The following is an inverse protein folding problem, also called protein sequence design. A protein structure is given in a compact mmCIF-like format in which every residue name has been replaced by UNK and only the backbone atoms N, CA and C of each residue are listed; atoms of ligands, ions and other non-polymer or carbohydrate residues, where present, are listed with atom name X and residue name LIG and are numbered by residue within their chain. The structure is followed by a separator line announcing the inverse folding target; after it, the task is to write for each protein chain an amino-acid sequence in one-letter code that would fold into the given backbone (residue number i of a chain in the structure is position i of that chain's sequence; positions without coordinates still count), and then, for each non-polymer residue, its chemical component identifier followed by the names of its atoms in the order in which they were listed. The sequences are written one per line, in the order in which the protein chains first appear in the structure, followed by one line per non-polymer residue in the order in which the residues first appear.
data_IF_433082760226
#
_entry.id   IF_433082760226
#
_cell.length_a   1.000
_cell.length_b   1.000
_cell.length_c   1.000
_cell.angle_alpha   90.00
_cell.angle_beta   90.00
_cell.angle_gamma   90.00
#
_symmetry.space_group_name_H-M   'P 1'
#
loop_
_entity.id
_entity.type
_entity.pdbx_description
1 polymer ?
#
# COMPACT_ATOMS: atom_id res chain seq x y z
N UNK A 1 13.45 40.95 -19.72
CA UNK A 1 12.82 41.01 -18.19
C UNK A 1 10.97 40.04 -17.99
N UNK A 2 11.09 39.54 -19.63
CA UNK A 2 9.74 39.11 -19.51
C UNK A 2 9.37 37.68 -19.05
N UNK A 3 10.34 36.53 -19.35
CA UNK A 3 10.34 35.18 -19.14
C UNK A 3 10.74 34.46 -17.35
N UNK A 4 11.53 35.68 -17.59
CA UNK A 4 11.55 35.63 -15.56
C UNK A 4 10.28 35.90 -14.56
N UNK A 5 9.33 36.38 -15.17
CA UNK A 5 7.97 36.47 -14.76
C UNK A 5 7.23 35.39 -14.74
N UNK A 6 7.26 34.93 -16.09
CA UNK A 6 6.20 33.55 -16.72
C UNK A 6 6.57 32.45 -15.86
N UNK A 7 8.14 32.23 -15.72
CA UNK A 7 8.71 31.11 -14.87
C UNK A 7 8.06 30.98 -13.51
N UNK A 8 8.31 32.45 -12.48
CA UNK A 8 7.95 32.34 -11.38
C UNK A 8 6.27 32.20 -11.10
N UNK A 9 5.78 32.40 -12.36
CA UNK A 9 4.40 32.22 -11.82
C UNK A 9 3.42 30.79 -12.43
N UNK A 10 4.55 30.10 -13.23
CA UNK A 10 4.33 28.44 -13.17
C UNK A 10 4.62 27.94 -12.08
N UNK A 11 5.80 28.11 -11.61
CA UNK A 11 6.61 28.08 -10.22
C UNK A 11 5.19 27.48 -9.30
N UNK A 12 4.52 29.45 -8.92
CA UNK A 12 3.46 29.23 -8.00
C UNK A 12 2.53 28.43 -8.39
N UNK A 13 1.71 28.14 -9.62
CA UNK A 13 0.94 27.29 -10.10
C UNK A 13 0.96 25.92 -9.98
N UNK A 14 2.57 25.05 -9.74
CA UNK A 14 3.04 23.68 -9.33
C UNK A 14 2.62 23.47 -7.76
N UNK A 15 3.43 24.60 -6.68
CA UNK A 15 3.26 24.65 -5.70
C UNK A 15 1.91 24.78 -4.93
N UNK A 16 0.60 25.34 -5.92
CA UNK A 16 -0.48 25.28 -5.29
C UNK A 16 -1.09 23.65 -5.96
N UNK A 17 -0.70 23.33 -6.92
CA UNK A 17 -1.48 21.83 -7.18
C UNK A 17 -0.88 21.31 -6.56
N UNK A 18 0.27 20.75 -6.35
CA UNK A 18 1.07 19.90 -4.91
C UNK A 18 0.46 20.27 -3.52
N UNK A 19 0.24 21.57 -3.44
CA UNK A 19 -0.72 21.56 -1.89
C UNK A 19 -2.23 21.37 -1.72
N UNK A 20 -2.97 21.40 -3.04
CA UNK A 20 -4.31 20.52 -3.36
C UNK A 20 -4.01 19.20 -3.38
N UNK A 21 -3.19 18.56 -4.04
CA UNK A 21 -2.96 16.97 -4.58
C UNK A 21 -2.84 16.35 -2.88
N UNK A 22 -1.63 17.03 -2.17
CA UNK A 22 -1.59 16.78 -0.79
C UNK A 22 -2.93 16.30 0.16
N UNK A 23 -3.73 17.56 -0.12
CA UNK A 23 -5.00 17.75 0.53
C UNK A 23 -6.22 16.37 0.34
N UNK A 24 -6.06 15.68 -0.10
CA UNK A 24 -7.13 15.10 -1.45
C UNK A 24 -7.23 13.54 -0.72
N UNK A 25 -5.55 13.19 -0.59
CA UNK A 25 -5.22 11.82 -0.53
C UNK A 25 -5.48 11.31 0.85
N UNK A 26 -5.43 12.74 1.60
CA UNK A 26 -5.88 12.25 3.10
C UNK A 26 -7.15 12.38 3.72
N UNK A 27 -7.93 12.13 2.96
CA UNK A 27 -9.55 12.60 3.19
C UNK A 27 -10.85 10.91 2.92
N UNK A 28 -9.98 10.34 2.17
CA UNK A 28 -10.54 9.13 2.36
C UNK A 28 -11.05 7.75 3.09
N UNK A 29 -9.88 7.74 3.59
CA UNK A 29 -10.54 6.95 4.84
C UNK A 29 -11.09 6.96 6.20
N UNK A 30 -10.54 8.06 6.87
CA UNK A 30 -11.25 8.82 8.41
C UNK A 30 -12.74 9.43 7.77
N UNK A 31 -12.80 9.64 6.79
CA UNK A 31 -14.06 10.74 6.46
C UNK A 31 -15.53 9.22 6.00
N UNK A 32 -14.39 8.21 5.61
CA UNK A 32 -16.19 6.61 5.33
C UNK A 32 -15.77 5.99 7.10
N UNK A 33 -15.15 5.90 7.73
CA UNK A 33 -15.18 5.77 9.16
C UNK A 33 -16.26 7.08 9.71
N UNK A 34 -15.58 8.15 9.74
CA UNK A 34 -16.41 9.09 10.78
C UNK A 34 -17.53 9.67 9.78
N UNK A 35 -18.16 8.90 9.30
CA UNK A 35 -19.23 9.78 8.19
C UNK A 35 -20.42 10.14 9.95
N UNK A 36 -21.16 11.08 9.15
CA UNK A 36 -22.34 11.47 10.18
C UNK A 36 -23.65 10.44 10.95
N UNK A 37 -23.66 9.33 9.62
CA UNK A 37 -24.26 8.78 10.28
C UNK A 37 -23.75 7.35 11.14
N UNK A 38 -22.30 7.13 11.00
CA UNK A 38 -21.30 6.51 12.10
C UNK A 38 -21.00 6.75 13.37
N UNK A 39 -21.02 7.96 13.51
CA UNK A 39 -21.09 9.16 14.60
C UNK A 39 -22.29 9.16 15.49
N UNK A 40 -23.17 9.14 14.98
CA UNK A 40 -24.91 9.12 15.39
C UNK A 40 -24.74 7.58 15.78
N UNK A 41 -24.26 6.89 15.27
CA UNK A 41 -24.68 5.20 15.90
C UNK A 41 -23.54 4.93 17.02
N UNK A 42 -22.35 5.47 16.65
CA UNK A 42 -21.35 5.72 18.27
C UNK A 42 -21.99 6.14 19.19
N UNK A 43 -22.64 7.35 19.27
CA UNK A 43 -23.03 8.14 19.96
C UNK A 43 -24.09 7.66 20.68
N UNK A 44 -24.97 6.91 20.47
CA UNK A 44 -26.41 6.28 20.33
C UNK A 44 -25.74 4.79 21.11
N UNK A 45 -24.88 4.04 20.78
CA UNK A 45 -23.83 3.22 21.11
C UNK A 45 -23.44 3.56 22.67
N UNK A 46 -22.68 4.37 22.78
CA UNK A 46 -21.90 4.64 24.31
C UNK A 46 -23.57 5.42 24.93
N UNK A 47 -24.58 6.14 24.92
CA UNK A 47 -25.08 6.55 25.46
C UNK A 47 -25.70 5.23 25.96
N UNK A 48 -26.80 4.09 25.13
CA UNK A 48 -27.04 2.97 25.21
C UNK A 48 -26.20 2.23 26.23
N UNK A 49 -25.21 2.14 26.43
CA UNK A 49 -23.99 1.20 26.95
C UNK A 49 -24.13 2.46 28.47
N UNK A 50 -24.07 3.27 28.59
CA UNK A 50 -23.76 4.16 29.81
C UNK A 50 -25.35 3.75 30.59
N UNK A 51 -26.63 4.36 29.94
CA UNK A 51 -27.36 3.97 30.69
C UNK A 51 -27.70 2.54 31.01
N UNK A 52 -27.45 1.38 30.48
CA UNK A 52 -27.53 0.23 31.17
C UNK A 52 -26.69 -0.07 32.10
N UNK A 53 -25.06 0.53 32.06
CA UNK A 53 -24.33 0.14 32.71
C UNK A 53 -24.57 1.20 34.25
N UNK A 54 -25.18 2.77 34.04
CA UNK A 54 -25.41 2.77 35.48
C UNK A 54 -27.49 1.85 35.75
N UNK A 55 -28.03 2.12 34.93
CA UNK A 55 -29.24 0.99 35.83
C UNK A 55 -28.71 -0.07 36.29
N UNK A 56 -27.39 -0.87 35.44
CA UNK A 56 -26.80 -1.89 36.67
C UNK A 56 -26.08 -1.49 37.69
N UNK A 57 -25.91 -0.56 38.04
CA UNK A 57 -25.17 0.05 39.31
C UNK A 57 -25.89 0.73 39.91
N UNK A 58 -27.60 1.12 39.62
CA UNK A 58 -28.42 1.06 40.51
C UNK A 58 -29.07 -0.36 41.23
N UNK A 59 -28.97 -1.45 40.37
CA UNK A 59 -29.50 -2.21 41.04
C UNK A 59 -28.84 -3.52 41.65
N UNK A 60 -27.52 -3.25 41.45
CA UNK A 60 -26.77 -4.08 41.95
C UNK A 60 -25.90 -3.28 43.16
N UNK A 61 -26.65 -2.74 44.33
CA UNK A 61 -26.28 -2.30 45.69
C UNK A 61 -26.05 -3.19 46.68
N UNK A 62 -24.66 -3.65 46.61
CA UNK A 62 -24.34 -4.07 47.82
C UNK A 62 -23.29 -5.01 47.22
N UNK A 63 -21.65 -4.74 47.73
CA UNK A 63 -20.24 -5.49 47.51
C UNK A 63 -20.01 -6.02 45.93
N UNK A 64 -19.95 -5.09 44.91
CA UNK A 64 -20.19 -5.58 43.63
C UNK A 64 -18.82 -4.61 43.20
N UNK A 65 -17.87 -4.30 43.70
CA UNK A 65 -16.41 -3.10 43.01
C UNK A 65 -15.59 -4.21 42.69
N UNK A 66 -15.53 -5.53 42.45
CA UNK A 66 -14.39 -6.47 41.88
C UNK A 66 -15.02 -7.28 40.76
N UNK A 67 -16.88 -7.15 40.99
CA UNK A 67 -17.21 -8.00 39.72
C UNK A 67 -17.72 -6.78 38.87
N UNK A 68 -17.93 -5.66 39.29
CA UNK A 68 -17.68 -4.30 37.92
C UNK A 68 -16.60 -3.96 37.38
N UNK A 69 -15.46 -4.39 38.35
CA UNK A 69 -14.18 -4.17 37.40
C UNK A 69 -13.79 -5.59 36.69
N UNK A 70 -14.36 -6.80 36.92
CA UNK A 70 -14.51 -7.79 35.99
C UNK A 70 -15.00 -7.93 34.64
N UNK A 71 -15.85 -7.42 34.87
CA UNK A 71 -17.22 -7.08 33.58
C UNK A 71 -16.17 -5.72 32.54
N UNK A 72 -15.47 -5.12 32.54
CA UNK A 72 -14.85 -4.21 32.26
C UNK A 72 -13.87 -4.62 31.67
N UNK A 73 -13.30 -5.51 32.19
CA UNK A 73 -12.04 -6.39 31.82
C UNK A 73 -12.40 -7.14 30.85
N UNK A 74 -13.60 -7.83 30.64
CA UNK A 74 -14.50 -8.60 29.85
C UNK A 74 -14.92 -7.99 28.75
N UNK A 75 -15.20 -7.19 28.87
CA UNK A 75 -15.63 -6.33 27.50
C UNK A 75 -14.56 -5.45 27.07
N UNK A 76 -13.25 -4.95 27.51
CA UNK A 76 -12.47 -4.47 26.68
C UNK A 76 -11.63 -6.11 25.95
N UNK A 77 -11.64 -6.54 26.43
CA UNK A 77 -11.22 -8.15 25.97
C UNK A 77 -11.63 -8.50 24.63
N UNK A 78 -13.04 -8.28 24.63
CA UNK A 78 -13.46 -8.95 23.73
C UNK A 78 -13.77 -7.58 22.53
N UNK A 79 -13.33 -6.44 22.63
CA UNK A 79 -13.78 -5.39 21.82
C UNK A 79 -12.16 -5.57 21.36
N UNK A 80 -10.95 -5.52 22.24
CA UNK A 80 -9.67 -6.00 21.55
C UNK A 80 -9.49 -7.08 20.29
N UNK A 81 -10.40 -8.92 20.93
CA UNK A 81 -10.41 -9.20 20.14
C UNK A 81 -11.27 -9.06 18.79
N UNK A 82 -12.27 -8.38 18.83
CA UNK A 82 -12.95 -7.62 17.35
C UNK A 82 -12.08 -7.06 16.88
N UNK A 83 -11.13 -5.95 17.13
CA UNK A 83 -10.21 -5.17 16.65
C UNK A 83 -9.06 -6.04 15.77
N UNK A 84 -8.60 -6.84 16.32
CA UNK A 84 -7.75 -7.45 16.10
C UNK A 84 -8.28 -8.32 14.89
N UNK A 85 -9.77 -9.05 14.92
CA UNK A 85 -10.06 -9.99 14.27
C UNK A 85 -10.25 -8.66 12.75
N UNK A 86 -10.90 -7.86 12.71
CA UNK A 86 -11.42 -6.77 11.81
C UNK A 86 -10.19 -6.11 10.87
N UNK A 87 -9.10 -5.97 12.27
CA UNK A 87 -8.08 -5.48 11.43
C UNK A 87 -7.47 -7.03 10.40
N UNK A 88 -7.36 -8.17 10.84
CA UNK A 88 -7.04 -9.14 10.37
C UNK A 88 -7.55 -9.45 8.82
N UNK A 89 -8.95 -8.79 9.01
CA UNK A 89 -9.82 -9.31 7.55
C UNK A 89 -9.64 -7.43 6.51
N UNK A 90 -9.19 -7.00 7.13
CA UNK A 90 -9.11 -5.26 6.85
C UNK A 90 -7.76 -4.80 5.95
N UNK A 91 -6.96 -6.11 6.43
CA UNK A 91 -5.32 -5.66 6.04
C UNK A 91 -5.47 -6.91 4.23
N UNK A 92 -5.65 -6.35 3.20
CA UNK A 92 -4.79 -6.71 1.85
C UNK A 92 -3.73 -7.67 1.57
N UNK A 93 -4.05 -8.66 1.62
CA UNK A 93 -2.40 -10.06 1.36
C UNK A 93 -1.19 -8.97 0.71
N UNK A 94 -1.01 -7.95 0.27
CA UNK A 94 0.38 -7.18 -0.45
C UNK A 94 0.89 -6.35 0.73
N UNK A 95 -0.20 -6.38 1.85
CA UNK A 95 0.65 -5.54 2.88
C UNK A 95 0.96 -6.35 4.45
N UNK A 96 0.78 -7.45 4.10
CA UNK A 96 1.25 -8.33 5.09
C UNK A 96 2.96 -8.17 6.10
N UNK A 97 4.06 -8.01 4.90
CA UNK A 97 5.18 -8.22 5.16
C UNK A 97 5.87 -6.84 5.60
N UNK A 98 5.45 -5.64 5.65
CA UNK A 98 5.97 -4.74 5.99
C UNK A 98 4.82 -4.38 7.62
N UNK A 99 4.22 -4.95 8.14
CA UNK A 99 3.19 -4.48 9.22
C UNK A 99 4.22 -4.37 10.17
N UNK A 100 5.19 -4.99 10.84
CA UNK A 100 5.70 -5.11 11.68
C UNK A 100 6.70 -2.96 11.71
N UNK A 101 7.64 -3.41 10.75
CA UNK A 101 8.05 -1.86 9.84
C UNK A 101 7.49 -1.23 10.07
N UNK A 102 6.26 -1.14 9.64
CA UNK A 102 5.21 0.25 9.70
C UNK A 102 4.74 0.70 11.10
N UNK A 103 4.44 -0.90 11.89
CA UNK A 103 4.29 0.24 13.50
C UNK A 103 5.07 0.73 14.16
N UNK A 104 6.39 -0.25 13.95
CA UNK A 104 7.87 0.30 14.92
C UNK A 104 7.88 1.59 14.04
N UNK A 105 8.46 2.27 12.87
CA UNK A 105 8.48 3.17 12.43
C UNK A 105 7.20 4.39 13.40
N UNK A 106 6.07 4.08 13.16
CA UNK A 106 4.93 4.79 13.97
C UNK A 106 5.05 5.14 15.25
N UNK A 107 5.99 3.78 16.11
CA UNK A 107 6.43 3.86 17.44
C UNK A 107 7.06 4.64 17.70
N UNK A 108 8.44 4.62 17.06
CA UNK A 108 9.64 5.80 17.30
C UNK A 108 9.08 7.54 16.46
N UNK A 109 8.45 7.27 15.73
CA UNK A 109 8.27 9.01 15.24
C UNK A 109 6.77 9.40 15.89
N UNK A 110 6.64 8.57 17.14
CA UNK A 110 5.96 9.13 18.43
C UNK A 110 6.32 9.82 19.27
N UNK A 111 8.00 9.07 19.94
CA UNK A 111 8.55 9.42 20.80
C UNK A 111 10.14 10.38 20.50
N UNK A 112 9.91 10.60 18.71
CA UNK A 112 10.76 11.93 18.18
C UNK A 112 10.13 12.65 18.37
N UNK A 113 9.01 13.47 18.16
CA UNK A 113 7.80 14.64 18.12
C UNK A 113 7.93 15.23 19.47
N UNK A 114 8.35 16.66 19.81
CA UNK A 114 8.38 16.78 21.48
C UNK A 114 6.62 17.40 21.83
N UNK A 115 5.56 17.18 20.56
CA UNK A 115 4.53 16.93 20.67
C UNK A 115 3.68 16.35 21.71
N UNK A 116 4.65 15.12 21.64
CA UNK A 116 4.32 13.91 21.57
C UNK A 116 3.68 13.65 24.07
N UNK A 117 4.76 14.78 24.27
CA UNK A 117 4.48 14.47 26.04
C UNK A 117 2.92 15.24 25.94
N UNK A 118 2.64 16.21 25.19
CA UNK A 118 1.42 16.83 25.66
C UNK A 118 0.58 16.00 25.26
N UNK A 119 0.63 15.32 23.98
CA UNK A 119 -0.52 14.32 23.89
C UNK A 119 -0.66 13.22 24.91
N UNK A 120 0.46 12.48 25.20
CA UNK A 120 0.15 11.48 26.26
C UNK A 120 -0.41 12.09 27.85
N UNK A 121 -0.31 13.42 28.18
CA UNK A 121 -1.03 14.19 29.23
C UNK A 121 -2.37 13.75 28.95
N UNK A 122 -2.48 14.51 27.61
CA UNK A 122 -4.11 14.68 27.22
C UNK A 122 -4.60 13.46 27.73
N UNK A 123 -4.04 12.19 26.72
CA UNK A 123 -4.45 10.88 26.95
C UNK A 123 -4.69 10.31 28.18
N UNK A 124 -4.18 10.48 29.50
CA UNK A 124 -4.02 10.30 31.01
C UNK A 124 -5.36 11.10 31.87
N UNK A 125 -5.16 12.64 31.04
CA UNK A 125 -6.79 13.36 31.56
C UNK A 125 -7.24 12.55 31.53
N UNK A 126 -7.74 12.34 29.89
CA UNK A 126 -9.46 11.58 29.60
C UNK A 126 -9.61 10.31 29.86
N UNK A 127 -8.19 9.96 29.98
CA UNK A 127 -8.65 8.44 31.01
C UNK A 127 -9.16 8.46 32.28
N UNK A 128 -8.35 9.13 33.06
CA UNK A 128 -8.93 9.37 34.75
C UNK A 128 -10.26 10.05 34.00
N UNK A 129 -10.49 11.09 33.17
CA UNK A 129 -11.75 11.30 33.52
C UNK A 129 -12.71 10.58 33.16
N UNK A 130 -12.71 9.71 31.86
CA UNK A 130 -13.75 8.30 31.81
C UNK A 130 -13.63 7.30 32.79
N UNK A 131 -12.56 7.00 33.24
CA UNK A 131 -12.80 5.90 34.71
C UNK A 131 -13.68 6.92 35.93
N UNK A 132 -13.58 8.29 35.67
CA UNK A 132 -13.83 8.81 36.90
C UNK A 132 -15.74 9.14 36.54
N UNK A 133 -15.64 8.93 35.45
CA UNK A 133 -17.88 9.54 35.14
C UNK A 133 -18.22 8.02 34.66
N UNK A 134 -17.11 6.94 34.57
CA UNK A 134 -17.87 5.64 34.96
C UNK A 134 -18.01 5.07 36.01
N UNK A 135 -17.62 5.79 37.14
CA UNK A 135 -17.40 5.16 38.39
C UNK A 135 -16.80 3.99 38.72
N UNK A 136 -15.78 3.94 37.70
CA UNK A 136 -14.85 2.37 37.80
C UNK A 136 -13.79 2.68 39.60
N UNK A 137 -13.63 1.63 39.79
CA UNK A 137 -12.76 1.65 41.34
C UNK A 137 -11.43 1.97 41.15
N UNK A 138 -10.86 3.26 41.43
CA UNK A 138 -9.78 3.49 41.07
C UNK A 138 -8.57 3.15 41.87
N UNK A 139 -8.25 2.32 42.92
CA UNK A 139 -7.85 2.20 44.22
C UNK A 139 -7.20 0.34 44.67
N UNK A 140 -8.36 -0.36 45.58
CA UNK A 140 -8.30 -1.45 45.57
C UNK A 140 -8.72 -2.24 45.08
N UNK A 141 -10.11 -2.30 44.19
CA UNK A 141 -10.37 -3.22 43.45
C UNK A 141 -10.12 -2.89 41.79
N UNK A 142 -9.48 -1.79 41.22
CA UNK A 142 -9.22 -1.27 39.89
C UNK A 142 -9.49 -2.84 38.67
N UNK A 143 -9.78 -2.65 37.80
CA UNK A 143 -9.63 -3.48 36.86
C UNK A 143 -8.22 -3.36 36.26
N UNK A 144 -8.03 -4.80 35.68
CA UNK A 144 -7.23 -4.94 35.38
C UNK A 144 -6.59 -4.34 34.38
N UNK A 145 -7.23 -4.26 33.22
CA UNK A 145 -6.89 -3.41 31.44
C UNK A 145 -7.01 -1.97 31.89
N UNK A 146 -7.54 -1.50 32.74
CA UNK A 146 -7.34 0.04 33.61
C UNK A 146 -5.62 0.15 33.77
N UNK A 147 -5.45 -0.57 34.88
CA UNK A 147 -4.09 -0.65 35.62
C UNK A 147 -2.90 -0.66 34.34
N UNK A 148 -2.78 -1.62 33.78
CA UNK A 148 -2.34 -1.77 32.11
C UNK A 148 -2.08 -0.53 31.60
N UNK A 149 -2.74 -0.24 31.03
CA UNK A 149 -3.24 1.26 30.36
C UNK A 149 -2.77 2.35 31.20
N UNK A 150 -3.04 2.69 32.64
CA UNK A 150 -2.27 3.27 32.88
C UNK A 150 -0.61 3.27 33.27
N UNK A 151 -0.15 2.27 33.50
CA UNK A 151 0.62 1.74 33.71
C UNK A 151 1.74 2.24 32.33
N UNK A 152 1.58 1.65 31.19
CA UNK A 152 1.86 1.84 29.78
C UNK A 152 1.89 3.46 29.39
N UNK A 153 0.60 4.13 29.71
CA UNK A 153 0.94 5.51 29.55
C UNK A 153 1.83 6.11 30.50
N UNK A 154 1.92 6.34 31.32
CA UNK A 154 3.17 6.53 32.61
C UNK A 154 4.22 6.12 31.97
N UNK A 155 4.63 4.63 31.59
CA UNK A 155 5.87 4.84 30.70
C UNK A 155 6.54 4.89 29.94
N UNK A 156 5.09 5.31 28.88
CA UNK A 156 5.19 6.16 27.41
C UNK A 156 5.64 7.73 27.84
N UNK A 157 5.06 8.38 28.81
CA UNK A 157 5.36 9.63 29.22
C UNK A 157 7.40 9.49 29.44
N UNK A 158 7.40 8.95 30.85
CA UNK A 158 8.68 8.60 31.28
C UNK A 158 9.24 8.78 29.98
N UNK A 159 9.77 7.64 28.93
CA UNK A 159 10.18 7.74 28.05
C UNK A 159 10.64 8.83 26.86
N UNK A 160 9.02 9.34 26.91
CA UNK A 160 9.36 10.24 25.49
C UNK A 160 10.13 11.27 26.65
N UNK A 161 9.92 11.59 27.84
CA UNK A 161 10.61 12.58 28.79
C UNK A 161 12.11 12.45 28.45
N UNK A 162 12.53 11.50 28.72
CA UNK A 162 13.76 10.90 28.55
C UNK A 162 14.55 11.04 26.96
N UNK A 163 14.03 10.61 26.06
CA UNK A 163 14.33 11.02 24.78
C UNK A 163 14.63 12.44 24.18
N UNK A 164 13.37 13.16 24.43
CA UNK A 164 13.13 14.43 24.12
C UNK A 164 14.24 15.31 24.90
N UNK A 165 14.63 15.11 26.15
CA UNK A 165 16.19 15.63 27.03
C UNK A 165 17.24 15.06 26.33
N UNK A 166 17.30 14.16 25.95
CA UNK A 166 18.62 13.87 25.31
C UNK A 166 18.92 14.76 23.72
N UNK A 167 17.88 14.39 23.34
CA UNK A 167 17.63 15.59 21.49
C UNK A 167 18.24 17.03 22.06
N UNK A 168 17.49 17.34 23.09
CA UNK A 168 17.07 18.64 22.86
C UNK A 168 18.70 19.02 23.87
N UNK A 169 18.90 18.65 24.95
CA UNK A 169 19.66 19.08 26.17
C UNK A 169 21.12 18.37 25.53
N UNK A 170 21.58 17.40 25.09
CA UNK A 170 22.42 16.68 25.05
C UNK A 170 22.62 16.75 23.97
N UNK A 171 22.08 17.56 22.71
CA UNK A 171 21.93 17.23 20.90
C UNK A 171 22.24 15.72 20.23
N UNK A 172 21.80 14.66 21.23
CA UNK A 172 22.03 13.33 20.26
C UNK A 172 20.63 12.82 20.49
N UNK A 173 20.58 12.38 19.28
CA UNK A 173 19.00 11.79 19.11
C UNK A 173 18.80 9.96 19.27
N UNK A 174 18.76 9.74 20.28
CA UNK A 174 18.33 8.04 20.86
C UNK A 174 17.07 7.59 19.60
N UNK A 175 16.47 8.21 18.94
CA UNK A 175 15.70 7.45 17.93
C UNK A 175 16.06 6.80 17.01
N UNK A 176 17.05 8.16 16.36
CA UNK A 176 18.41 8.28 15.10
C UNK A 176 18.56 6.68 15.64
N UNK A 177 19.77 6.54 16.30
CA UNK A 177 20.38 5.29 16.89
C UNK A 177 19.33 4.10 16.83
N UNK A 178 18.67 4.31 17.47
CA UNK A 178 17.46 2.71 17.33
C UNK A 178 17.40 2.52 16.37
N UNK A 179 17.19 3.94 15.63
CA UNK A 179 15.99 3.66 13.88
C UNK A 179 17.57 2.78 13.28
N UNK A 180 18.62 3.49 13.65
CA UNK A 180 19.71 2.86 12.63
C UNK A 180 19.65 1.50 12.93
N UNK A 181 19.76 1.06 14.45
CA UNK A 181 19.92 -0.56 14.73
C UNK A 181 19.11 -1.56 14.28
N UNK A 182 18.00 -0.82 14.67
CA UNK A 182 16.47 -1.27 14.11
C UNK A 182 16.33 -1.77 12.29
N UNK A 183 17.20 -0.91 11.63
CA UNK A 183 17.57 -1.42 10.19
C UNK A 183 18.32 -2.21 10.18
N UNK A 184 19.17 -2.35 11.19
CA UNK A 184 20.00 -3.75 11.04
C UNK A 184 20.05 -4.76 11.72
N UNK A 185 18.62 -4.69 12.04
CA UNK A 185 18.28 -6.08 12.46
C UNK A 185 17.91 -7.21 10.95
N UNK A 186 18.13 -8.19 11.22
CA UNK A 186 18.41 -8.89 9.79
C UNK A 186 16.78 -9.61 9.90
N UNK A 187 15.87 -9.36 8.90
CA UNK A 187 14.78 -10.33 8.69
C UNK A 187 15.64 -11.43 8.61
N UNK A 188 15.43 -12.59 9.07
CA UNK A 188 15.67 -14.12 8.92
C UNK A 188 14.63 -14.11 7.66
N UNK A 189 14.97 -14.92 6.09
CA UNK A 189 16.26 -15.13 6.07
C UNK A 189 15.80 -14.89 4.06
N UNK A 190 16.27 -13.70 4.03
CA UNK A 190 16.97 -13.77 2.68
C UNK A 190 18.40 -13.23 2.89
N UNK A 191 19.41 -14.02 2.71
CA UNK A 191 20.72 -13.99 2.38
C UNK A 191 21.05 -12.85 1.62
N UNK A 192 21.77 -11.69 2.51
CA UNK A 192 22.96 -11.08 1.54
C UNK A 192 23.41 -10.47 2.25
N UNK A 193 24.96 -11.04 2.87
CA UNK A 193 26.16 -10.21 2.43
C UNK A 193 27.33 -9.44 3.37
N UNK A 194 27.84 -9.68 4.60
CA UNK A 194 29.07 -8.91 4.23
C UNK A 194 29.75 -8.27 2.65
N UNK A 195 30.59 -7.48 2.54
CA UNK A 195 30.69 -7.16 1.05
C UNK A 195 31.51 -8.07 0.76
N UNK A 196 30.60 -8.76 -0.06
CA UNK A 196 31.12 -10.11 -0.72
C UNK A 196 31.01 -9.69 -1.94
N UNK A 197 31.83 -9.95 -2.79
CA UNK A 197 31.61 -9.92 -4.55
C UNK A 197 30.62 -9.86 -5.00
N UNK A 198 30.15 -8.88 -5.57
CA UNK A 198 29.01 -8.55 -6.18
C UNK A 198 28.52 -9.90 -7.03
N UNK A 199 27.29 -10.79 -5.98
CA UNK A 199 26.38 -12.07 -7.14
C UNK A 199 25.77 -11.65 -7.79
N UNK A 200 26.24 -11.94 -8.98
CA UNK A 200 25.29 -11.17 -10.03
C UNK A 200 24.54 -12.11 -10.46
N UNK A 201 22.97 -11.99 -9.92
CA UNK A 201 21.92 -13.20 -9.95
C UNK A 201 21.16 -13.04 -11.87
N UNK A 202 21.38 -14.18 -12.41
CA UNK A 202 20.70 -14.55 -13.42
C UNK A 202 19.07 -14.47 -13.07
N UNK A 203 18.31 -13.49 -14.19
CA UNK A 203 17.06 -13.85 -14.43
C UNK A 203 16.72 -13.73 -15.42
N UNK A 204 15.33 -14.46 -15.59
CA UNK A 204 15.14 -14.31 -17.57
C UNK A 204 14.32 -12.63 -17.97
N UNK A 205 14.92 -12.33 -19.11
CA UNK A 205 14.30 -11.49 -19.30
C UNK A 205 13.75 -10.97 -20.92
N UNK A 206 12.55 -10.42 -21.42
CA UNK A 206 12.20 -10.89 -22.62
C UNK A 206 12.17 -9.30 -23.86
N UNK A 207 12.69 -9.62 -24.75
CA UNK A 207 12.79 -8.44 -25.35
C UNK A 207 11.43 -8.41 -26.89
N UNK A 208 9.94 -7.57 -26.07
CA UNK A 208 8.94 -7.86 -26.87
C UNK A 208 8.47 -7.38 -27.90
N UNK A 209 9.45 -6.69 -29.05
CA UNK A 209 9.34 -6.43 -30.32
C UNK A 209 8.79 -6.94 -31.63
N UNK A 210 9.00 -8.36 -31.44
CA UNK A 210 8.63 -9.72 -32.19
C UNK A 210 9.12 -9.22 -33.76
N UNK A 211 10.70 -8.85 -33.51
CA UNK A 211 11.84 -8.45 -34.87
C UNK A 211 12.32 -9.64 -35.21
N UNK A 212 13.05 -10.55 -34.34
CA UNK A 212 13.68 -11.77 -34.81
C UNK A 212 13.76 -12.76 -34.90
N UNK A 213 14.77 -13.48 -36.02
CA UNK A 213 14.33 -14.78 -36.01
C UNK A 213 15.13 -15.82 -35.03
N UNK A 214 15.04 -16.77 -34.89
CA UNK A 214 15.79 -18.00 -34.22
C UNK A 214 17.34 -17.86 -34.00
N UNK A 215 18.08 -17.02 -34.85
CA UNK A 215 19.64 -17.06 -34.84
C UNK A 215 19.65 -16.01 -34.61
N UNK A 216 18.74 -15.17 -35.03
CA UNK A 216 19.08 -13.40 -34.63
C UNK A 216 18.65 -13.86 -33.20
N UNK A 217 17.65 -14.26 -32.44
CA UNK A 217 17.70 -14.29 -30.67
C UNK A 217 19.36 -14.78 -29.84
N UNK A 218 19.34 -15.79 -30.67
CA UNK A 218 21.25 -16.33 -29.82
C UNK A 218 21.92 -15.25 -30.08
N UNK A 219 22.17 -14.61 -31.00
CA UNK A 219 22.78 -13.35 -31.14
C UNK A 219 22.92 -12.44 -30.18
N UNK A 220 21.30 -11.68 -30.17
CA UNK A 220 21.03 -10.90 -29.30
C UNK A 220 21.26 -11.07 -27.17
N UNK A 221 20.33 -12.42 -27.41
CA UNK A 221 21.00 -12.54 -25.70
C UNK A 221 22.20 -12.66 -25.52
N UNK A 222 23.63 -12.98 -26.37
CA UNK A 222 24.62 -13.07 -26.21
C UNK A 222 25.45 -11.71 -26.19
N UNK A 223 24.65 -10.76 -26.69
CA UNK A 223 25.10 -9.26 -26.81
C UNK A 223 24.65 -8.79 -25.17
N UNK A 224 24.10 -9.18 -24.43
CA UNK A 224 23.54 -9.14 -23.38
C UNK A 224 24.78 -10.30 -22.04
N UNK A 225 25.40 -10.84 -22.81
CA UNK A 225 25.90 -11.68 -21.86
C UNK A 225 25.29 -13.02 -21.32
N UNK A 226 24.05 -13.20 -22.22
CA UNK A 226 23.14 -13.91 -22.20
C UNK A 226 22.76 -15.40 -22.71
N UNK A 227 22.45 -16.01 -22.29
CA UNK A 227 22.01 -17.01 -23.33
C UNK A 227 20.45 -16.92 -24.00
N UNK A 228 19.83 -18.23 -24.45
CA UNK A 228 18.26 -18.40 -24.87
C UNK A 228 17.79 -19.14 -23.27
N UNK A 229 16.76 -18.43 -22.96
CA UNK A 229 16.08 -19.19 -21.28
C UNK A 229 15.61 -20.66 -21.68
N UNK A 230 16.20 -21.30 -20.80
CA UNK A 230 15.17 -22.41 -21.43
C UNK A 230 13.87 -22.75 -20.42
N UNK A 231 13.03 -23.98 -20.85
CA UNK A 231 11.75 -24.23 -20.49
C UNK A 231 11.51 -23.41 -18.94
N UNK A 232 12.24 -24.70 -18.13
CA UNK A 232 12.03 -24.74 -16.85
C UNK A 232 12.54 -23.07 -16.18
N UNK A 233 13.27 -22.25 -17.02
CA UNK A 233 13.91 -20.90 -16.49
C UNK A 233 12.67 -20.22 -16.46
N UNK A 234 11.69 -19.83 -17.48
CA UNK A 234 11.02 -19.47 -18.15
C UNK A 234 9.52 -19.86 -16.69
N UNK A 235 9.53 -20.87 -16.82
CA UNK A 235 8.22 -21.28 -15.93
C UNK A 235 8.72 -20.84 -14.28
N UNK A 236 10.00 -21.12 -13.79
CA UNK A 236 10.74 -20.53 -12.70
C UNK A 236 10.25 -19.21 -12.52
N UNK A 237 10.11 -18.23 -14.08
CA UNK A 237 10.57 -17.05 -13.80
C UNK A 237 8.56 -16.49 -13.73
N UNK A 238 7.59 -17.32 -14.33
CA UNK A 238 6.47 -17.56 -13.98
C UNK A 238 5.76 -17.64 -12.85
N UNK A 239 6.63 -18.57 -11.77
CA UNK A 239 5.78 -18.42 -10.66
C UNK A 239 6.65 -18.10 -9.69
N UNK A 240 7.81 -16.93 -9.94
CA UNK A 240 7.52 -15.80 -9.57
C UNK A 240 7.27 -14.58 -10.13
N UNK A 241 5.95 -14.55 -10.73
CA UNK A 241 5.02 -13.83 -10.88
C UNK A 241 5.78 -13.00 -12.50
N UNK A 242 6.58 -13.81 -13.16
CA UNK A 242 6.93 -13.17 -14.50
C UNK A 242 5.24 -13.40 -15.92
N UNK A 243 5.60 -12.04 -16.32
CA UNK A 243 4.13 -12.01 -17.35
C UNK A 243 4.48 -11.03 -18.35
N UNK A 244 4.53 -11.24 -19.58
CA UNK A 244 4.69 -10.42 -20.61
C UNK A 244 3.83 -11.00 -21.79
N UNK A 245 3.22 -11.64 -22.09
CA UNK A 245 1.68 -11.96 -22.77
C UNK A 245 2.22 -11.56 -24.65
N UNK A 246 3.81 -11.69 -24.93
CA UNK A 246 3.94 -12.17 -26.06
C UNK A 246 5.03 -13.08 -26.43
N UNK A 247 5.43 -13.56 -27.49
CA UNK A 247 6.30 -14.78 -28.10
C UNK A 247 7.72 -14.32 -28.10
N UNK A 248 8.46 -15.37 -27.10
CA UNK A 248 9.94 -14.88 -26.78
C UNK A 248 10.37 -16.00 -27.90
N UNK A 249 11.38 -16.18 -28.44
CA UNK A 249 12.60 -17.57 -28.56
C UNK A 249 13.09 -17.69 -27.30
N UNK A 250 13.41 -19.12 -27.44
CA UNK A 250 13.60 -19.40 -26.07
C UNK A 250 14.40 -20.57 -26.50
N UNK A 251 15.52 -21.22 -25.69
CA UNK A 251 16.58 -22.58 -25.73
C UNK A 251 15.27 -23.92 -26.94
N UNK A 252 16.23 -24.47 -27.72
CA UNK A 252 15.40 -25.52 -28.58
C UNK A 252 14.68 -25.04 -29.50
N UNK A 253 14.77 -23.88 -30.15
CA UNK A 253 13.74 -23.32 -30.92
C UNK A 253 12.01 -23.55 -30.69
N UNK A 254 12.15 -23.11 -29.74
CA UNK A 254 10.77 -22.78 -28.90
C UNK A 254 10.44 -21.29 -28.60
N UNK A 255 9.45 -21.38 -28.62
CA UNK A 255 8.69 -20.26 -28.41
C UNK A 255 7.77 -20.07 -27.10
N UNK A 256 7.95 -19.01 -26.06
CA UNK A 256 7.45 -18.98 -24.65
C UNK A 256 7.11 -17.54 -24.37
N UNK A 257 5.71 -17.43 -23.38
CA UNK A 257 5.27 -16.26 -22.63
C UNK A 257 4.79 -17.07 -21.11
N UNK A 258 4.94 -16.36 -20.68
CA UNK A 258 4.19 -16.60 -19.43
C UNK A 258 2.64 -15.69 -18.62
N UNK A 259 1.88 -16.52 -18.65
CA UNK A 259 0.77 -15.24 -18.15
C UNK A 259 0.02 -16.02 -16.74
N UNK A 260 -0.38 -14.89 -15.76
CA UNK A 260 -0.86 -15.24 -14.81
C UNK A 260 -2.14 -15.56 -14.48
N UNK A 261 -2.72 -16.17 -13.46
CA UNK A 261 -4.07 -16.36 -13.42
C UNK A 261 -4.83 -15.24 -13.26
N UNK A 262 -4.38 -14.40 -12.51
CA UNK A 262 -5.09 -13.43 -12.39
C UNK A 262 -5.10 -12.17 -13.38
N UNK A 263 -4.74 -12.36 -14.63
CA UNK A 263 -4.39 -11.27 -15.81
C UNK A 263 -5.86 -12.15 -16.34
N UNK A 264 -5.60 -13.23 -16.48
CA UNK A 264 -6.46 -14.46 -17.62
C UNK A 264 -7.59 -14.48 -17.11
N UNK A 265 -7.83 -14.34 -15.76
CA UNK A 265 -9.37 -14.19 -15.00
C UNK A 265 -10.10 -12.91 -15.28
N UNK A 266 -9.07 -11.55 -15.63
CA UNK A 266 -9.73 -10.53 -16.13
C UNK A 266 -10.06 -10.79 -17.30
N UNK A 267 -9.30 -11.11 -18.30
CA UNK A 267 -9.84 -10.91 -19.58
C UNK A 267 -10.89 -11.93 -20.24
N UNK A 268 -11.28 -12.81 -18.95
CA UNK A 268 -12.51 -14.08 -19.36
C UNK A 268 -14.15 -12.91 -18.72
N UNK A 269 -13.50 -11.65 -18.44
CA UNK A 269 -14.86 -10.90 -18.36
C UNK A 269 -15.06 -9.89 -19.53
N UNK A 270 -14.35 -9.78 -20.50
CA UNK A 270 -14.21 -9.39 -21.57
C UNK A 270 -14.94 -10.53 -22.99
N UNK A 271 -15.57 -9.88 -23.19
CA UNK A 271 -16.02 -10.70 -24.74
C UNK A 271 -14.86 -10.68 -25.95
N UNK A 272 -14.52 -9.88 -25.52
CA UNK A 272 -13.53 -9.27 -27.08
C UNK A 272 -11.87 -9.69 -26.91
N UNK A 273 -11.70 -10.07 -25.30
CA UNK A 273 -10.33 -10.36 -25.03
C UNK A 273 -10.21 -11.00 -24.76
N UNK A 274 -11.21 -11.96 -24.28
CA UNK A 274 -10.56 -13.78 -23.76
C UNK A 274 -9.92 -14.37 -23.90
N UNK A 275 -9.47 -14.78 -24.94
CA UNK A 275 -8.10 -15.17 -25.77
C UNK A 275 -6.78 -13.99 -25.68
N UNK A 276 -7.01 -13.02 -25.72
CA UNK A 276 -5.79 -12.29 -25.35
C UNK A 276 -4.44 -12.94 -24.33
N UNK A 277 -3.25 -13.11 -24.55
CA UNK A 277 -2.69 -13.70 -23.68
C UNK A 277 -2.47 -15.08 -23.14
N UNK A 278 -2.78 -15.99 -24.21
CA UNK A 278 -3.35 -17.02 -23.83
C UNK A 278 -4.30 -17.62 -23.01
N UNK A 279 -3.30 -19.00 -22.21
CA UNK A 279 -4.02 -19.74 -20.70
C UNK A 279 -3.00 -19.15 -19.17
N UNK A 280 -3.35 -19.51 -18.33
CA UNK A 280 -2.56 -19.58 -17.35
C UNK A 280 -1.68 -20.77 -17.36
N UNK A 281 -0.19 -20.20 -17.40
CA UNK A 281 1.33 -21.20 -17.50
C UNK A 281 1.99 -20.31 -18.77
N UNK A 282 2.75 -20.99 -18.85
CA UNK A 282 3.77 -21.36 -19.99
C UNK A 282 3.35 -21.45 -20.99
N UNK A 283 3.20 -20.39 -21.65
CA UNK A 283 2.51 -20.51 -23.47
C UNK A 283 3.14 -20.52 -24.50
N UNK A 284 3.19 -21.67 -25.78
CA UNK A 284 4.30 -22.07 -26.40
C UNK A 284 4.11 -23.12 -27.07
N UNK A 285 5.76 -22.74 -27.79
CA UNK A 285 5.76 -24.54 -28.39
C UNK A 285 7.22 -24.33 -29.44
N UNK A 286 7.47 -25.16 -29.64
CA UNK A 286 8.43 -25.69 -30.77
C UNK A 286 7.70 -24.92 -32.86
N UNK A 287 8.58 -24.22 -32.80
CA UNK A 287 8.28 -23.81 -34.45
C UNK A 287 8.74 -24.21 -35.20
N UNK A 288 9.08 -25.12 -36.25
CA UNK A 288 9.76 -25.54 -37.46
C UNK A 288 9.84 -24.52 -38.43
N UNK A 289 10.03 -23.29 -38.76
CA UNK A 289 10.33 -22.73 -39.46
C UNK A 289 11.57 -21.04 -38.48
N UNK A 290 12.65 -21.69 -38.57
CA UNK A 290 13.72 -20.40 -37.94
C UNK A 290 13.38 -19.03 -38.12
N UNK A 291 12.84 -19.01 -39.33
CA UNK A 291 12.89 -17.41 -39.93
C UNK A 291 12.00 -16.58 -39.44
N UNK A 292 10.52 -17.33 -38.43
CA UNK A 292 9.46 -16.12 -38.32
C UNK A 292 10.15 -15.32 -37.19
N UNK A 293 9.89 -14.27 -37.36
CA UNK A 293 9.45 -13.30 -36.32
C UNK A 293 8.80 -13.04 -34.99
N UNK A 294 9.90 -13.12 -34.00
CA UNK A 294 9.21 -13.40 -32.44
C UNK A 294 10.51 -12.37 -31.60
N UNK A 295 9.68 -12.14 -30.28
CA UNK A 295 10.79 -12.00 -29.63
C UNK A 295 11.69 -12.34 -29.52
N UNK A 296 12.64 -12.34 -27.67
CA UNK A 296 13.44 -13.05 -27.54
C UNK A 296 13.48 -13.26 -25.84
N UNK A 297 13.38 -14.32 -25.56
CA UNK A 297 13.63 -14.86 -24.34
C UNK A 297 15.23 -15.04 -23.73
N UNK A 298 15.73 -13.98 -23.02
CA UNK A 298 17.62 -14.37 -22.30
C UNK A 298 17.18 -14.72 -20.87
N UNK A 299 18.18 -15.52 -20.55
CA UNK A 299 18.53 -15.30 -19.19
C UNK A 299 20.02 -15.54 -18.98
N UNK A 300 20.12 -14.40 -17.91
CA UNK A 300 21.53 -14.14 -17.45
C UNK A 300 21.46 -12.57 -16.84
N UNK A 301 22.67 -11.80 -16.66
CA UNK A 301 22.34 -10.57 -16.00
C UNK A 301 21.56 -9.65 -16.87
N UNK A 302 20.25 -9.28 -16.17
CA UNK A 302 19.48 -8.70 -17.02
C UNK A 302 20.24 -6.78 -16.92
N UNK A 303 19.78 -6.10 -18.46
CA UNK A 303 20.25 -4.93 -18.34
C UNK A 303 19.80 -4.10 -16.96
N UNK A 304 20.41 -3.27 -16.57
CA UNK A 304 19.28 -1.93 -15.91
C UNK A 304 18.38 -1.31 -17.05
N UNK A 305 17.31 -0.47 -16.10
CA UNK A 305 16.16 -0.40 -17.43
C UNK A 305 16.74 1.13 -17.70
N UNK A 306 16.44 1.18 -18.86
CA UNK A 306 16.13 2.72 -19.27
C UNK A 306 15.26 3.14 -19.35
N UNK A 307 14.94 4.77 -18.90
CA UNK A 307 13.71 5.76 -18.88
C UNK A 307 12.74 5.23 -20.04
N UNK A 308 13.00 4.71 -21.03
CA UNK A 308 11.99 4.20 -22.00
C UNK A 308 11.54 2.66 -21.50
N UNK A 309 12.00 1.88 -21.19
CA UNK A 309 11.66 1.15 -20.38
C UNK A 309 10.55 1.10 -19.36
N UNK A 310 11.50 2.12 -18.25
CA UNK A 310 10.65 2.64 -17.26
C UNK A 310 9.07 3.29 -17.81
N UNK A 311 9.17 3.82 -18.73
CA UNK A 311 8.12 4.63 -19.15
C UNK A 311 6.80 3.62 -20.07
N UNK A 312 7.32 2.20 -20.25
CA UNK A 312 6.74 1.28 -20.90
C UNK A 312 6.27 0.54 -19.46
N UNK A 313 7.14 0.25 -19.13
CA UNK A 313 6.30 -0.16 -17.64
C UNK A 313 5.33 0.19 -17.41
N UNK A 314 5.64 1.76 -16.76
CA UNK A 314 4.67 2.13 -16.33
C UNK A 314 3.64 2.41 -16.55
N UNK A 315 3.43 2.36 -18.39
CA UNK A 315 2.16 2.43 -19.44
C UNK A 315 1.62 1.59 -19.26
N UNK A 316 1.82 0.12 -18.80
CA UNK A 316 1.03 -1.29 -18.78
C UNK A 316 0.70 -1.87 -17.08
N UNK A 317 1.26 -1.12 -16.10
CA UNK A 317 0.59 -1.36 -14.91
C UNK A 317 -0.26 -1.70 -15.33
N UNK A 318 -1.67 -0.56 -15.21
CA UNK A 318 -3.32 -1.17 -15.59
C UNK A 318 -3.73 -1.20 -17.18
N UNK A 319 -2.89 -2.27 -17.98
CA UNK A 319 -3.29 -2.12 -19.21
C UNK A 319 -2.96 -4.29 -19.71
N UNK A 320 -4.69 -4.49 -19.31
CA UNK A 320 -4.33 -6.00 -19.64
C UNK A 320 -4.24 -6.76 -20.80
N UNK A 321 -4.59 -5.62 -21.97
CA UNK A 321 -4.47 -5.74 -23.57
C UNK A 321 -4.00 -4.67 -24.15
N UNK A 322 -3.28 -4.93 -25.63
CA UNK A 322 -3.05 -3.86 -26.56
C UNK A 322 -4.35 -3.04 -26.89
N UNK A 323 -4.44 -2.02 -26.72
CA UNK A 323 -5.61 -0.74 -27.28
C UNK A 323 -5.67 -1.22 -28.88
N UNK A 324 -6.79 -1.82 -29.63
CA UNK A 324 -6.52 -1.49 -31.06
C UNK A 324 -6.61 0.26 -31.58
N UNK A 325 -6.49 0.24 -33.00
CA UNK A 325 -6.40 1.62 -34.09
C UNK A 325 -7.64 2.00 -33.08
N UNK A 326 -8.71 1.61 -33.56
CA UNK A 326 -9.99 2.34 -32.88
C UNK A 326 -9.72 2.83 -31.44
N UNK A 327 -9.57 2.14 -30.72
CA UNK A 327 -9.49 2.82 -29.22
C UNK A 327 -8.44 3.68 -29.10
N UNK A 328 -7.01 3.52 -29.67
CA UNK A 328 -6.35 4.90 -29.16
C UNK A 328 -6.83 6.07 -29.94
N UNK A 329 -7.34 5.65 -31.46
CA UNK A 329 -8.60 6.70 -32.21
C UNK A 329 -9.79 7.47 -31.21
N UNK A 330 -10.01 6.62 -30.66
CA UNK A 330 -10.89 7.13 -29.52
C UNK A 330 -10.61 8.07 -28.25
N UNK A 331 -9.54 7.32 -27.52
CA UNK A 331 -8.88 7.83 -26.75
C UNK A 331 -8.27 9.61 -27.13
N UNK A 332 -7.78 9.45 -28.18
CA UNK A 332 -7.36 10.70 -29.04
C UNK A 332 -8.28 11.62 -28.77
N UNK A 333 -9.71 11.17 -29.12
CA UNK A 333 -10.95 12.36 -29.37
C UNK A 333 -11.34 12.20 -27.76
N UNK A 334 -11.09 11.16 -26.98
CA UNK A 334 -11.84 11.74 -25.60
C UNK A 334 -10.69 12.81 -24.75
N UNK A 335 -9.03 12.96 -24.82
CA UNK A 335 -8.35 13.65 -24.61
C UNK A 335 -8.26 15.16 -25.15
N UNK A 336 -8.72 15.14 -26.60
CA UNK A 336 -9.03 16.16 -27.39
C UNK A 336 -10.11 16.93 -26.63
N UNK A 337 -11.60 16.30 -26.48
CA UNK A 337 -12.78 16.73 -25.82
C UNK A 337 -12.48 17.61 -23.76
N UNK A 338 -11.39 16.68 -23.41
CA UNK A 338 -10.90 17.01 -21.80
C UNK A 338 -10.17 18.19 -22.27
N UNK A 339 -9.06 18.74 -23.37
CA UNK A 339 -8.55 19.08 -23.30
C UNK A 339 -9.35 20.80 -23.70
N UNK A 340 -10.34 20.52 -24.64
CA UNK A 340 -11.20 21.71 -24.81
C UNK A 340 -12.60 22.07 -24.24
N UNK A 341 -12.81 20.94 -22.98
CA UNK A 341 -13.94 21.11 -22.35
C UNK A 341 -14.73 22.27 -22.12
N UNK A 342 -13.58 23.22 -21.51
CA UNK A 342 -14.01 24.43 -20.81
C UNK A 342 -14.19 25.76 -22.16
N UNK A 343 -13.94 25.01 -23.61
CA UNK A 343 -14.48 25.85 -24.55
C UNK A 343 -15.22 25.18 -25.35
N UNK A 344 -15.39 24.43 -25.48
CA UNK A 344 -16.06 23.60 -26.72
C UNK A 344 -16.97 22.79 -26.26
N UNK A 345 -17.68 22.44 -24.84
CA UNK A 345 -18.31 21.75 -24.06
C UNK A 345 -18.80 22.83 -22.71
N UNK A 346 -20.44 23.01 -23.26
CA UNK A 346 -21.66 23.51 -22.55
C UNK A 346 -22.30 22.38 -21.78
N UNK A 347 -22.09 22.36 -20.15
CA UNK A 347 -22.87 21.77 -19.83
C UNK A 347 -23.80 22.06 -18.83
N UNK A 348 -25.41 21.36 -19.33
CA UNK A 348 -26.73 22.47 -18.71
C UNK A 348 -26.81 21.89 -16.98
N UNK A 349 -26.92 22.94 -16.09
CA UNK A 349 -27.50 22.61 -14.67
C UNK A 349 -28.76 21.36 -14.96
N UNK A 350 -28.81 20.67 -13.62
CA UNK A 350 -29.89 19.99 -13.68
C UNK A 350 -31.17 19.98 -13.61
N UNK A 351 -31.23 21.45 -13.25
CA UNK A 351 -32.49 22.07 -13.45
C UNK A 351 -32.20 23.36 -13.22
N UNK A 352 -33.37 24.73 -13.08
CA UNK A 352 -33.04 26.04 -13.38
C UNK A 352 -32.43 26.36 -11.74
N UNK A 353 -32.62 25.80 -10.77
CA UNK A 353 -32.34 25.83 -9.71
C UNK A 353 -30.93 25.51 -9.01
N UNK A 354 -30.49 24.10 -9.51
CA UNK A 354 -29.56 22.98 -9.03
C UNK A 354 -28.41 22.95 -10.48
N UNK A 355 -27.41 22.79 -9.74
CA UNK A 355 -26.40 22.26 -10.87
C UNK A 355 -25.98 20.73 -10.94
N UNK A 356 -26.44 19.90 -10.14
CA UNK A 356 -26.06 18.95 -9.55
C UNK A 356 -27.68 17.91 -9.27
N UNK A 357 -27.88 16.76 -9.51
CA UNK A 357 -29.01 15.61 -9.06
C UNK A 357 -29.03 15.79 -7.46
N UNK A 358 -27.56 15.71 -7.05
CA UNK A 358 -27.11 15.66 -5.46
C UNK A 358 -26.91 16.85 -4.77
#
# INVERSE_FOLDING_TARGET
MSEKKEFHEIEKLENKEKKDDKKDDKKTTTDSVFNQSNIVFLVWFLAIYFILFFVLKLFLKENTGSFMGHIFDIIILVLLVIIIIAWYYSTNTKNRENVATTVFDGILNYFDEAASIFITIIVLMILYMFAYILGIPMNSSRPISLAIVESISWGVLVITIFVTFFKYVLGFSIIDEIRKLWKKVPKEEEEDEEPKENVVHEEVFNISNNLYTYDDAQAICTSYGARLATYDEIEGAYNKGAEWCSYGWSDGQMIFFPTQKSTWDKLQKTTRHKNDCGRPGVNGGYIKNPYVRFGVNCYGKKPNASNTDLNRMNANKNKVYPKSKKDLLLDSKIDFWKQNADKMLNLNSFNKDKWSQY
#
